data_IF_436706360291
#
_entry.id   IF_436706360291
#
_cell.length_a   1.000
_cell.length_b   1.000
_cell.length_c   1.000
_cell.angle_alpha   90.00
_cell.angle_beta   90.00
_cell.angle_gamma   90.00
#
_symmetry.space_group_name_H-M   'P 1'
#
loop_
_entity.id
_entity.type
_entity.pdbx_description
1 polymer ?
#
# COMPACT_ATOMS: atom_id res chain seq x y z
N UNK A 1 -6.00 26.60 -3.42
CA UNK A 1 -5.49 25.49 -2.44
C UNK A 1 -6.12 26.22 -1.22
N UNK A 2 -7.09 25.09 -0.91
CA UNK A 2 -7.89 25.52 0.67
C UNK A 2 -7.05 25.53 1.88
N UNK A 3 -7.47 26.25 2.85
CA UNK A 3 -6.63 26.57 3.81
C UNK A 3 -6.56 25.71 5.01
N UNK A 4 -7.06 24.63 4.75
CA UNK A 4 -7.13 23.46 5.87
C UNK A 4 -6.20 22.53 5.07
N UNK A 5 -6.35 22.27 4.09
CA UNK A 5 -5.32 21.13 3.30
C UNK A 5 -3.93 21.85 3.69
N UNK A 6 -3.69 23.38 3.85
CA UNK A 6 -2.41 23.96 3.64
C UNK A 6 -1.55 23.73 4.78
N UNK A 7 -2.66 23.52 5.85
CA UNK A 7 -2.63 23.64 7.41
C UNK A 7 -1.83 21.78 7.81
N UNK A 8 -2.59 20.98 6.96
CA UNK A 8 -2.41 19.89 7.58
C UNK A 8 -0.92 19.16 6.95
N UNK A 9 -1.12 19.78 5.43
CA UNK A 9 0.28 19.38 4.99
C UNK A 9 1.20 19.84 5.81
N UNK A 10 1.55 21.17 6.17
CA UNK A 10 2.51 22.06 7.08
C UNK A 10 2.69 20.81 8.15
N UNK A 11 1.40 20.20 8.90
CA UNK A 11 1.14 19.60 10.41
C UNK A 11 1.97 18.58 10.04
N UNK A 12 1.54 17.79 8.84
CA UNK A 12 2.12 16.45 8.80
C UNK A 12 3.73 16.11 8.42
N UNK A 13 4.10 17.42 7.39
CA UNK A 13 5.69 17.97 7.60
C UNK A 13 6.64 17.99 8.48
N UNK A 14 5.84 18.69 10.10
CA UNK A 14 6.51 18.35 11.35
C UNK A 14 6.27 17.19 12.09
N UNK A 15 4.72 16.63 11.65
CA UNK A 15 4.73 15.76 13.00
C UNK A 15 4.85 14.39 12.06
N UNK A 16 5.75 13.98 11.16
CA UNK A 16 5.21 13.23 10.16
C UNK A 16 4.85 11.60 10.88
N UNK A 17 5.50 11.30 12.26
CA UNK A 17 4.88 10.21 12.66
C UNK A 17 3.44 10.19 13.57
N UNK A 18 2.33 11.14 13.08
CA UNK A 18 0.93 11.17 13.80
C UNK A 18 0.39 10.78 12.69
N UNK A 19 -0.21 9.78 12.73
CA UNK A 19 -1.14 9.25 11.62
C UNK A 19 -2.23 9.91 11.66
N UNK A 20 -2.82 10.10 12.69
CA UNK A 20 -3.80 10.93 12.97
C UNK A 20 -4.19 12.41 12.09
N UNK A 21 -2.94 12.96 11.60
CA UNK A 21 -2.95 13.91 10.83
C UNK A 21 -2.95 13.44 9.33
N UNK A 22 -2.24 12.20 9.10
CA UNK A 22 -2.40 11.91 7.78
C UNK A 22 -4.08 10.96 7.51
N UNK A 23 -4.20 10.69 8.38
CA UNK A 23 -6.23 10.31 7.78
C UNK A 23 -6.95 11.70 8.51
N UNK A 24 -6.78 12.59 8.70
CA UNK A 24 -7.48 13.88 8.64
C UNK A 24 -7.44 14.54 7.26
N UNK A 25 -5.99 14.46 7.00
CA UNK A 25 -5.81 15.38 5.50
C UNK A 25 -6.74 13.94 4.33
N UNK A 26 -6.80 12.97 4.74
CA UNK A 26 -7.21 11.91 3.53
C UNK A 26 -8.42 12.14 3.69
N UNK A 27 -9.08 12.02 4.90
CA UNK A 27 -11.16 12.56 4.88
C UNK A 27 -11.28 13.60 4.11
N UNK A 28 -10.39 14.43 4.82
CA UNK A 28 -10.66 16.06 4.35
C UNK A 28 -10.86 16.16 2.38
N UNK A 29 -9.88 15.55 1.91
CA UNK A 29 -9.88 15.12 0.73
C UNK A 29 -11.04 14.61 0.31
N UNK A 30 -11.18 12.96 0.88
CA UNK A 30 -13.07 12.46 0.56
C UNK A 30 -13.85 13.49 0.98
N UNK A 31 -13.96 14.42 1.74
CA UNK A 31 -15.36 15.38 2.02
C UNK A 31 -15.53 16.29 0.68
N UNK A 32 -14.26 15.94 -0.06
CA UNK A 32 -14.35 17.35 -1.19
C UNK A 32 -14.57 16.36 -2.43
N UNK A 33 -14.80 15.30 -2.11
CA UNK A 33 -14.63 14.14 -3.35
C UNK A 33 -13.37 13.71 -4.00
N UNK A 34 -12.59 14.22 -3.36
CA UNK A 34 -11.27 13.91 -4.71
C UNK A 34 -10.43 12.46 -3.76
N UNK A 35 -11.58 11.34 -4.15
CA UNK A 35 -11.03 10.16 -3.43
C UNK A 35 -9.27 9.78 -3.88
N UNK A 36 -9.02 10.14 -5.01
CA UNK A 36 -7.23 9.89 -5.60
C UNK A 36 -6.56 10.54 -4.58
N UNK A 37 -6.85 12.13 -4.14
CA UNK A 37 -6.19 12.71 -3.41
C UNK A 37 -6.26 12.34 -2.17
N UNK A 38 -7.27 11.63 -1.84
CA UNK A 38 -7.41 11.04 -0.19
C UNK A 38 -6.58 9.71 -0.18
N UNK A 39 -6.82 8.67 -1.08
CA UNK A 39 -5.58 7.79 -1.65
C UNK A 39 -4.12 8.11 -1.34
N UNK A 40 -3.82 8.92 -1.90
CA UNK A 40 -2.26 9.57 -2.06
C UNK A 40 -1.72 9.89 -1.34
N UNK A 41 -3.02 10.94 -0.25
CA UNK A 41 -2.52 11.13 1.37
C UNK A 41 -2.24 9.97 2.20
N UNK A 42 -3.43 8.95 2.28
CA UNK A 42 -2.56 8.08 3.12
C UNK A 42 -1.83 7.40 2.60
N UNK A 43 -1.39 6.94 1.37
CA UNK A 43 -0.38 5.91 0.75
C UNK A 43 1.09 6.73 1.22
N UNK A 44 1.06 7.99 1.25
CA UNK A 44 1.88 9.18 1.67
C UNK A 44 2.71 8.97 3.37
N UNK A 45 1.15 8.97 4.17
CA UNK A 45 1.75 8.53 5.46
C UNK A 45 2.06 7.44 5.47
N UNK A 46 1.35 6.04 5.13
CA UNK A 46 1.76 4.89 5.41
C UNK A 46 2.85 3.94 5.05
N UNK A 47 3.59 5.08 3.87
CA UNK A 47 4.96 5.31 3.79
C UNK A 47 5.78 5.80 4.43
N UNK A 48 5.84 6.72 5.24
CA UNK A 48 6.19 7.44 5.60
C UNK A 48 6.51 6.77 7.09
N UNK A 49 5.55 6.23 7.88
CA UNK A 49 5.24 5.70 8.95
C UNK A 49 6.04 4.26 8.92
N UNK A 50 5.80 3.27 8.23
CA UNK A 50 6.50 2.45 7.45
C UNK A 50 8.15 2.34 7.27
N UNK A 51 8.62 3.59 6.69
CA UNK A 51 10.17 4.43 7.39
C UNK A 51 10.69 4.29 8.59
N UNK A 52 9.38 5.02 9.32
CA UNK A 52 10.04 4.93 10.60
C UNK A 52 9.65 3.79 11.72
N UNK A 53 8.71 2.93 11.01
CA UNK A 53 8.96 1.48 11.74
C UNK A 53 7.94 1.60 12.50
N UNK A 54 6.79 2.75 12.40
CA UNK A 54 5.48 2.40 12.79
C UNK A 54 4.72 1.76 12.26
N UNK A 55 5.04 0.54 12.44
CA UNK A 55 4.18 -0.97 11.50
C UNK A 55 2.60 -0.30 11.53
N UNK A 56 2.24 -0.07 12.92
CA UNK A 56 0.89 -0.69 13.04
C UNK A 56 -0.17 0.75 12.48
N UNK A 57 0.61 1.78 12.63
CA UNK A 57 -0.25 3.30 12.44
C UNK A 57 0.04 3.19 10.87
N UNK A 58 1.27 2.87 10.11
CA UNK A 58 1.08 2.47 8.85
C UNK A 58 0.42 1.43 8.36
N UNK A 59 -0.15 0.23 9.19
CA UNK A 59 -0.76 -0.78 8.81
C UNK A 59 -2.32 -0.01 8.38
N UNK A 60 -2.97 1.15 9.68
CA UNK A 60 -4.52 1.40 9.77
C UNK A 60 -4.43 2.60 8.23
N UNK A 61 -3.43 3.10 8.15
CA UNK A 61 -3.44 4.16 6.90
C UNK A 61 -3.70 3.45 5.47
N UNK A 62 -2.54 2.48 5.48
CA UNK A 62 -2.62 1.53 4.07
C UNK A 62 -3.75 0.64 3.72
N UNK A 63 -4.59 0.22 4.62
CA UNK A 63 -5.54 -0.49 5.02
C UNK A 63 -7.33 0.60 4.57
N UNK A 64 -6.87 1.93 5.13
CA UNK A 64 -7.78 3.37 4.70
C UNK A 64 -8.26 3.21 3.05
N UNK A 65 -6.72 3.39 2.77
CA UNK A 65 -6.27 3.66 1.19
C UNK A 65 -6.65 2.59 0.53
N UNK A 66 -6.84 0.96 1.10
CA UNK A 66 -7.35 0.19 0.38
C UNK A 66 -8.83 -0.04 0.35
N UNK A 67 -9.74 0.77 1.48
CA UNK A 67 -11.02 0.84 1.71
C UNK A 67 -11.20 2.00 0.36
N UNK A 68 -10.71 2.51 0.16
CA UNK A 68 -11.13 3.62 -0.98
C UNK A 68 -10.56 2.88 -2.03
N UNK A 69 -9.74 2.13 -2.32
CA UNK A 69 -9.23 2.16 -3.68
C UNK A 69 -8.54 0.38 -3.55
N UNK A 70 -9.48 -0.65 -4.03
CA UNK A 70 -8.83 -2.16 -3.50
C UNK A 70 -7.78 -2.13 -4.55
N UNK A 71 -7.01 -3.17 -4.70
CA UNK A 71 -5.68 -3.35 -5.48
C UNK A 71 -5.07 -2.48 -5.39
N UNK A 72 -5.18 -1.15 -4.86
CA UNK A 72 -4.15 0.36 -5.60
C UNK A 72 -2.68 -0.44 -5.40
N UNK A 73 -1.90 0.01 -6.46
CA UNK A 73 -0.79 -1.12 -6.34
C UNK A 73 0.15 -0.53 -5.03
N UNK A 74 0.68 0.64 -5.08
CA UNK A 74 1.67 1.39 -3.67
C UNK A 74 1.12 0.84 -2.68
N UNK A 75 0.07 1.24 -1.93
CA UNK A 75 -0.98 1.00 -1.39
C UNK A 75 -0.62 -0.80 -0.60
N UNK A 76 -1.32 -1.30 -1.63
CA UNK A 76 -1.30 -3.02 -1.47
C UNK A 76 0.44 -3.12 -1.04
N UNK A 77 1.41 -3.00 -1.67
CA UNK A 77 3.19 -3.62 -1.86
C UNK A 77 3.52 -2.75 -0.36
N UNK A 78 3.02 -1.58 -0.12
CA UNK A 78 3.64 -1.09 1.56
C UNK A 78 2.99 -1.92 2.75
N UNK A 79 1.21 -2.14 2.26
CA UNK A 79 0.55 -2.98 3.40
C UNK A 79 1.54 -4.68 3.73
N UNK A 80 1.99 -5.20 2.45
CA UNK A 80 2.35 -6.39 2.89
C UNK A 80 3.86 -6.62 3.04
N UNK A 81 4.87 -4.88 3.14
CA UNK A 81 6.20 -5.01 3.76
C UNK A 81 5.78 -4.80 5.20
N UNK A 82 4.37 -4.18 5.62
CA UNK A 82 4.52 -3.84 6.92
C UNK A 82 3.86 -5.10 7.56
N UNK A 83 2.68 -5.79 6.99
CA UNK A 83 2.86 -7.59 7.33
C UNK A 83 3.92 -8.33 7.26
N UNK A 84 4.93 -8.01 6.51
CA UNK A 84 6.01 -9.22 7.01
C UNK A 84 6.79 -8.77 7.46
N UNK A 85 7.16 -7.13 8.19
CA UNK A 85 8.06 -6.93 9.12
C UNK A 85 6.97 -7.31 10.27
N UNK A 86 5.74 -6.89 10.60
CA UNK A 86 4.90 -7.61 11.81
C UNK A 86 4.81 -8.81 11.72
N UNK A 87 5.64 -9.63 10.86
CA UNK A 87 5.49 -11.44 11.25
C UNK A 87 4.74 -12.42 10.48
N UNK A 88 3.46 -11.35 9.78
CA UNK A 88 2.69 -12.15 9.02
C UNK A 88 3.10 -11.79 7.75
N UNK A 89 4.24 -12.84 7.75
CA UNK A 89 4.63 -13.11 6.40
C UNK A 89 3.89 -14.40 5.23
N UNK A 90 3.15 -15.26 5.82
CA UNK A 90 2.35 -15.62 5.15
C UNK A 90 0.94 -15.08 4.51
N UNK A 91 0.45 -14.05 5.15
CA UNK A 91 -0.63 -13.02 5.05
C UNK A 91 -0.12 -12.11 3.86
N UNK A 92 1.07 -11.47 4.17
CA UNK A 92 1.59 -10.43 2.85
C UNK A 92 1.90 -11.12 1.92
N UNK A 93 2.54 -12.70 1.66
CA UNK A 93 2.50 -13.11 0.58
C UNK A 93 1.20 -13.15 -0.03
N UNK A 94 0.00 -14.09 0.31
CA UNK A 94 -1.11 -14.03 -0.15
C UNK A 94 -1.76 -12.60 -0.70
N UNK A 95 -1.82 -11.51 -0.17
CA UNK A 95 -2.09 -10.05 -0.35
C UNK A 95 -1.27 -10.18 -2.33
N UNK A 96 -0.15 -10.24 -2.25
CA UNK A 96 1.08 -10.27 -3.04
C UNK A 96 0.45 -11.12 -4.35
N UNK A 97 0.36 -12.42 -4.30
CA UNK A 97 -0.49 -13.04 -5.23
C UNK A 97 -1.53 -12.45 -5.47
N UNK A 98 -2.59 -11.72 -4.67
CA UNK A 98 -3.87 -11.33 -5.26
C UNK A 98 -3.40 -10.03 -6.47
N UNK A 99 -2.61 -9.17 -5.32
CA UNK A 99 -2.38 -8.00 -6.20
C UNK A 99 -1.87 -7.91 -7.85
N UNK A 100 -0.86 -9.24 -7.75
CA UNK A 100 -0.70 -10.07 -9.20
C UNK A 100 -1.07 -10.70 -10.00
N UNK A 101 -2.33 -11.04 -9.73
CA UNK A 101 -3.28 -11.83 -10.39
C UNK A 101 -4.38 -10.50 -10.76
N UNK A 102 -4.65 -9.32 -10.26
CA UNK A 102 -5.45 -8.35 -10.87
C UNK A 102 -5.07 -6.90 -11.43
N UNK A 103 -3.75 -6.88 -11.28
CA UNK A 103 -2.98 -5.90 -11.87
C UNK A 103 -2.10 -6.38 -13.02
N UNK A 104 -1.76 -5.27 -13.87
CA UNK A 104 -0.88 -5.49 -14.85
C UNK A 104 0.57 -4.93 -14.92
N UNK A 105 1.95 -4.79 -15.66
CA UNK A 105 2.40 -3.90 -15.88
C UNK A 105 3.60 -4.36 -15.18
N UNK A 106 4.03 -2.86 -14.52
CA UNK A 106 4.98 -3.15 -13.20
C UNK A 106 4.67 -3.20 -12.17
N UNK A 107 3.26 -3.03 -11.57
CA UNK A 107 2.42 -3.33 -10.25
C UNK A 107 2.69 -4.75 -10.19
N UNK A 108 2.04 -5.76 -11.33
CA UNK A 108 2.45 -7.11 -11.37
C UNK A 108 3.93 -7.53 -10.92
N UNK A 109 4.90 -7.06 -11.51
CA UNK A 109 6.23 -7.37 -11.83
C UNK A 109 6.43 -7.30 -10.22
N UNK A 110 6.63 -6.05 -9.71
CA UNK A 110 7.00 -5.72 -8.19
C UNK A 110 6.15 -6.32 -7.16
N UNK A 111 4.97 -6.71 -7.03
CA UNK A 111 4.49 -8.00 -6.38
C UNK A 111 5.04 -8.97 -6.74
N UNK A 112 5.55 -9.43 -7.43
CA UNK A 112 5.97 -10.71 -7.83
C UNK A 112 7.81 -10.93 -6.99
N UNK A 113 8.14 -10.21 -7.40
CA UNK A 113 9.79 -9.85 -6.66
C UNK A 113 9.34 -9.47 -5.49
N UNK A 114 8.76 -8.78 -4.50
CA UNK A 114 8.54 -8.76 -3.17
C UNK A 114 7.86 -10.35 -2.74
N UNK A 115 6.98 -10.53 -3.19
CA UNK A 115 6.56 -12.35 -2.94
C UNK A 115 7.68 -13.41 -3.05
N UNK A 116 8.41 -13.77 -3.93
CA UNK A 116 10.20 -14.16 -4.35
C UNK A 116 10.68 -13.76 -3.20
N UNK A 117 10.71 -12.48 -2.70
CA UNK A 117 12.35 -12.10 -1.86
C UNK A 117 11.52 -12.52 -0.18
N UNK A 118 9.91 -12.57 0.16
CA UNK A 118 9.51 -13.32 1.40
C UNK A 118 9.83 -14.43 1.13
N UNK A 119 9.35 -15.44 0.36
CA UNK A 119 9.70 -16.53 0.13
C UNK A 119 9.80 -17.20 -1.12
N UNK A 120 11.66 -17.27 -0.72
CA UNK A 120 12.14 -17.62 -2.12
C UNK A 120 11.92 -19.26 -1.95
N UNK A 121 10.72 -20.13 -2.62
CA UNK A 121 10.16 -21.36 -3.10
C UNK A 121 10.54 -21.01 -4.26
N UNK A 122 11.52 -22.51 -4.88
CA UNK A 122 11.31 -23.13 -6.19
C UNK A 122 9.94 -23.20 -6.94
N UNK A 123 9.05 -23.95 -6.37
CA UNK A 123 7.71 -23.68 -7.03
C UNK A 123 6.61 -22.77 -7.07
N UNK A 124 7.20 -21.46 -6.22
CA UNK A 124 6.91 -20.33 -6.89
C UNK A 124 7.13 -19.68 -8.00
N UNK A 125 8.59 -19.86 -8.20
CA UNK A 125 8.70 -19.41 -9.43
C UNK A 125 9.20 -20.02 -10.90
N UNK A 126 8.20 -21.70 -10.38
CA UNK A 126 8.24 -21.92 -11.84
C UNK A 126 6.71 -21.41 -12.03
N UNK A 127 5.67 -21.32 -11.15
CA UNK A 127 4.45 -20.80 -11.37
C UNK A 127 4.28 -19.49 -12.28
N UNK A 128 5.26 -18.60 -11.63
CA UNK A 128 5.70 -17.33 -12.78
C UNK A 128 6.12 -17.37 -13.69
N UNK A 129 6.95 -18.62 -14.26
CA UNK A 129 7.29 -18.49 -15.36
C UNK A 129 6.87 -19.35 -16.58
N UNK A 130 5.91 -19.43 -16.19
CA UNK A 130 4.50 -20.25 -17.20
C UNK A 130 4.03 -19.35 -17.62
N UNK A 131 3.96 -19.25 -19.15
CA UNK A 131 2.83 -18.05 -20.31
C UNK A 131 1.70 -18.78 -19.54
N UNK A 132 0.57 -17.74 -19.19
CA UNK A 132 -1.00 -18.28 -19.31
C UNK A 132 -1.09 -18.80 -20.84
N UNK A 133 -0.96 -19.97 -20.88
CA UNK A 133 -1.37 -20.43 -22.09
C UNK A 133 -2.85 -19.76 -22.08
N UNK A 134 -3.39 -19.29 -23.48
CA UNK A 134 -4.57 -18.60 -23.54
C UNK A 134 -5.47 -19.75 -23.47
N UNK A 135 -7.10 -19.22 -22.27
CA UNK A 135 -8.18 -20.05 -22.94
C UNK A 135 -8.28 -18.86 -23.96
N UNK A 136 -9.11 -19.84 -25.45
CA UNK A 136 -9.71 -19.65 -26.66
C UNK A 136 -11.16 -19.23 -26.33
#
# INVERSE_FOLDING_TARGET
>A
MDRALAVLAQATEAFPRDDGLWEEMGDLELSRGRRADAVAALVRGGRTLLAARALGPAERLLHAAGRLEPWHGEATLLLARAWARSGRRRDAIRLLEGLAQRTGGRTRAAARALALRLSPTPGRLWRWLRPSAGSG
#
